data_IF_807373815220
#
_entry.id   IF_807373815220
#
_cell.length_a   1.000
_cell.length_b   1.000
_cell.length_c   1.000
_cell.angle_alpha   90.00
_cell.angle_beta   90.00
_cell.angle_gamma   90.00
#
_symmetry.space_group_name_H-M   'P 1'
#
loop_
_entity.id
_entity.type
_entity.pdbx_description
1 polymer ?
2 non-polymer ?
3 non-polymer ?
4 non-polymer ?
5 water ?
#
# COMPACT_ATOMS: atom_id res chain seq x y z
N UNK A 4 41.57 15.67 -48.61
CA UNK A 4 42.23 14.46 -48.12
C UNK A 4 41.19 13.44 -47.63
N UNK A 5 41.58 12.62 -46.65
CA UNK A 5 40.68 11.59 -46.14
C UNK A 5 40.51 11.70 -44.63
N UNK A 6 39.53 10.98 -44.10
CA UNK A 6 39.25 11.01 -42.68
C UNK A 6 39.95 9.90 -41.91
N UNK A 7 40.14 10.13 -40.62
CA UNK A 7 40.61 9.11 -39.70
C UNK A 7 39.55 8.02 -39.57
N UNK A 8 39.98 6.75 -39.52
CA UNK A 8 39.01 5.67 -39.40
C UNK A 8 38.22 5.81 -38.10
N UNK A 9 38.89 6.26 -37.05
CA UNK A 9 38.24 6.39 -35.75
C UNK A 9 37.27 7.56 -35.67
N UNK A 10 37.14 8.31 -36.77
CA UNK A 10 36.08 9.31 -36.90
C UNK A 10 34.98 8.78 -37.80
N UNK A 11 35.36 8.09 -38.87
CA UNK A 11 34.38 7.51 -39.79
C UNK A 11 33.51 6.43 -39.17
N UNK A 12 34.03 5.71 -38.18
CA UNK A 12 33.38 4.49 -37.70
C UNK A 12 32.05 4.74 -36.98
N UNK A 13 31.75 6.01 -36.66
CA UNK A 13 30.49 6.31 -35.98
C UNK A 13 29.39 6.80 -36.92
N UNK A 14 29.68 6.85 -38.22
CA UNK A 14 28.76 7.51 -39.17
C UNK A 14 27.60 6.66 -39.69
N UNK A 15 27.68 5.33 -39.54
CA UNK A 15 26.65 4.47 -40.12
C UNK A 15 25.26 4.77 -39.55
N UNK A 16 24.28 4.93 -40.44
CA UNK A 16 22.95 5.43 -40.08
C UNK A 16 21.90 4.35 -39.81
N UNK A 17 22.18 3.12 -40.21
CA UNK A 17 21.23 2.04 -40.07
C UNK A 17 21.10 1.59 -38.62
N UNK A 18 20.06 0.78 -38.33
CA UNK A 18 19.91 0.22 -36.98
C UNK A 18 20.70 -1.07 -36.79
N UNK A 19 20.98 -1.42 -35.54
CA UNK A 19 21.66 -2.65 -35.22
C UNK A 19 20.74 -3.84 -35.47
N UNK A 20 21.29 -4.91 -36.03
CA UNK A 20 20.49 -6.06 -36.43
C UNK A 20 20.94 -7.37 -35.80
N UNK A 21 21.83 -7.31 -34.82
CA UNK A 21 22.38 -8.52 -34.23
C UNK A 21 22.18 -8.58 -32.72
N UNK A 22 22.32 -9.77 -32.17
CA UNK A 22 22.21 -9.98 -30.74
C UNK A 22 23.16 -11.10 -30.32
N UNK A 23 23.15 -11.43 -29.04
CA UNK A 23 23.91 -12.59 -28.56
C UNK A 23 22.96 -13.64 -28.01
N UNK A 24 23.28 -14.90 -28.27
CA UNK A 24 22.44 -16.02 -27.87
C UNK A 24 23.06 -16.74 -26.67
N UNK A 25 22.34 -16.77 -25.56
CA UNK A 25 22.89 -17.34 -24.34
C UNK A 25 21.90 -18.28 -23.66
N UNK A 26 22.44 -19.29 -22.97
CA UNK A 26 21.62 -20.18 -22.17
C UNK A 26 20.86 -19.40 -21.10
N UNK A 27 19.63 -19.82 -20.81
CA UNK A 27 18.82 -19.15 -19.81
C UNK A 27 19.54 -19.04 -18.46
N UNK A 28 20.26 -20.09 -18.07
CA UNK A 28 20.90 -20.07 -16.76
C UNK A 28 22.03 -19.03 -16.71
N UNK A 29 22.42 -18.54 -17.88
CA UNK A 29 23.49 -17.57 -17.99
C UNK A 29 22.95 -16.17 -18.30
N UNK A 30 21.64 -16.06 -18.52
CA UNK A 30 21.03 -14.81 -18.98
C UNK A 30 21.27 -13.62 -18.06
N UNK A 31 21.09 -13.80 -16.76
CA UNK A 31 21.29 -12.71 -15.81
C UNK A 31 22.76 -12.28 -15.76
N UNK A 32 23.65 -13.27 -15.77
CA UNK A 32 25.09 -13.00 -15.81
C UNK A 32 25.48 -12.19 -17.04
N UNK A 33 24.96 -12.59 -18.20
CA UNK A 33 25.32 -11.95 -19.45
C UNK A 33 24.71 -10.56 -19.59
N UNK A 34 23.49 -10.38 -19.08
CA UNK A 34 22.85 -9.07 -19.13
C UNK A 34 23.70 -8.05 -18.37
N UNK A 35 24.19 -8.46 -17.20
CA UNK A 35 25.06 -7.62 -16.40
C UNK A 35 26.36 -7.32 -17.16
N UNK A 36 26.93 -8.36 -17.77
CA UNK A 36 28.15 -8.20 -18.55
C UNK A 36 27.99 -7.21 -19.71
N UNK A 37 26.90 -7.35 -20.46
CA UNK A 37 26.65 -6.47 -21.61
C UNK A 37 26.53 -5.02 -21.18
N UNK A 38 25.86 -4.78 -20.05
CA UNK A 38 25.66 -3.42 -19.58
C UNK A 38 26.98 -2.82 -19.08
N UNK A 39 27.77 -3.60 -18.36
CA UNK A 39 29.04 -3.11 -17.82
C UNK A 39 30.00 -2.77 -18.94
N UNK A 40 30.01 -3.58 -19.99
CA UNK A 40 30.90 -3.34 -21.13
C UNK A 40 30.36 -2.22 -22.01
N UNK A 41 29.04 -2.03 -22.00
CA UNK A 41 28.41 -0.89 -22.65
C UNK A 41 27.89 -1.13 -24.06
N UNK A 42 27.47 -2.34 -24.35
CA UNK A 42 27.02 -2.67 -25.71
C UNK A 42 25.60 -3.24 -25.74
N UNK A 43 24.85 -3.02 -24.68
CA UNK A 43 23.46 -3.44 -24.63
C UNK A 43 22.59 -2.45 -25.40
N UNK A 44 21.82 -2.94 -26.37
CA UNK A 44 20.99 -2.07 -27.22
C UNK A 44 19.62 -1.82 -26.61
N UNK A 45 19.40 -0.61 -26.09
CA UNK A 45 18.13 -0.25 -25.49
C UNK A 45 16.99 -0.10 -26.48
N UNK A 46 17.31 -0.01 -27.77
CA UNK A 46 16.28 0.22 -28.80
C UNK A 46 15.40 -1.00 -29.04
N UNK A 47 15.91 -2.18 -28.73
CA UNK A 47 15.24 -3.44 -29.04
C UNK A 47 14.95 -4.26 -27.79
N UNK A 48 13.94 -5.12 -27.89
CA UNK A 48 13.62 -6.04 -26.80
C UNK A 48 14.54 -7.25 -26.84
N UNK A 49 14.76 -7.86 -25.69
CA UNK A 49 15.33 -9.20 -25.64
C UNK A 49 14.19 -10.20 -25.83
N UNK A 50 14.52 -11.40 -26.29
CA UNK A 50 13.51 -12.45 -26.42
C UNK A 50 14.04 -13.74 -25.83
N UNK A 51 13.16 -14.72 -25.64
CA UNK A 51 13.60 -16.02 -25.15
C UNK A 51 12.79 -17.14 -25.76
N UNK A 52 13.32 -18.36 -25.65
CA UNK A 52 12.53 -19.56 -25.86
C UNK A 52 12.75 -20.52 -24.69
N UNK A 53 12.62 -21.82 -24.96
CA UNK A 53 12.71 -22.84 -23.93
C UNK A 53 14.09 -22.91 -23.27
N UNK A 54 15.15 -22.69 -24.05
CA UNK A 54 16.50 -22.92 -23.56
C UNK A 54 17.41 -21.68 -23.61
N UNK A 55 17.14 -20.77 -24.54
CA UNK A 55 18.03 -19.63 -24.77
C UNK A 55 17.36 -18.26 -24.68
N UNK A 56 18.17 -17.26 -24.36
CA UNK A 56 17.76 -15.85 -24.44
C UNK A 56 18.60 -15.17 -25.51
N UNK A 57 18.01 -14.20 -26.20
CA UNK A 57 18.76 -13.37 -27.14
C UNK A 57 18.70 -11.90 -26.73
N UNK A 58 19.85 -11.32 -26.42
CA UNK A 58 19.94 -9.90 -26.07
C UNK A 58 20.40 -9.10 -27.29
N UNK A 59 19.78 -7.94 -27.52
CA UNK A 59 20.25 -7.04 -28.58
C UNK A 59 21.53 -6.32 -28.20
N UNK A 60 22.51 -6.30 -29.11
CA UNK A 60 23.76 -5.61 -28.83
C UNK A 60 24.07 -4.55 -29.88
N UNK A 61 24.96 -3.63 -29.53
CA UNK A 61 25.31 -2.50 -30.38
C UNK A 61 26.67 -2.66 -31.05
N UNK A 62 27.42 -3.69 -30.65
CA UNK A 62 28.74 -3.93 -31.23
C UNK A 62 29.07 -5.42 -31.17
N UNK A 63 29.02 -6.07 -32.33
CA UNK A 63 29.20 -7.52 -32.41
C UNK A 63 30.67 -7.92 -32.28
N UNK A 64 31.57 -7.01 -32.65
CA UNK A 64 32.99 -7.30 -32.47
C UNK A 64 33.35 -7.37 -30.99
N UNK A 65 32.85 -6.42 -30.20
CA UNK A 65 33.06 -6.46 -28.77
C UNK A 65 32.37 -7.70 -28.16
N UNK A 66 31.18 -8.02 -28.66
CA UNK A 66 30.46 -9.20 -28.19
C UNK A 66 31.33 -10.46 -28.36
N UNK A 67 31.98 -10.58 -29.51
CA UNK A 67 32.85 -11.73 -29.74
C UNK A 67 34.05 -11.72 -28.79
N UNK A 68 34.53 -10.53 -28.45
CA UNK A 68 35.65 -10.40 -27.51
C UNK A 68 35.22 -10.74 -26.09
N UNK A 69 33.91 -10.90 -25.89
CA UNK A 69 33.37 -11.34 -24.60
C UNK A 69 33.07 -12.84 -24.62
N UNK A 70 33.39 -13.49 -25.75
CA UNK A 70 33.18 -14.92 -25.89
C UNK A 70 31.75 -15.31 -26.20
N UNK A 71 30.94 -14.33 -26.58
CA UNK A 71 29.51 -14.57 -26.80
C UNK A 71 29.18 -14.97 -28.24
N UNK A 72 28.18 -15.83 -28.39
CA UNK A 72 27.72 -16.24 -29.72
C UNK A 72 26.86 -15.16 -30.34
N UNK A 73 27.32 -14.61 -31.47
CA UNK A 73 26.57 -13.54 -32.15
C UNK A 73 25.59 -14.15 -33.14
N UNK A 74 24.36 -13.67 -33.11
CA UNK A 74 23.35 -14.12 -34.06
C UNK A 74 22.72 -12.94 -34.77
N UNK A 75 22.35 -13.14 -36.03
CA UNK A 75 21.61 -12.14 -36.77
C UNK A 75 20.12 -12.44 -36.65
N UNK A 76 19.39 -11.50 -36.05
CA UNK A 76 17.98 -11.71 -35.74
C UNK A 76 17.16 -10.45 -35.96
N UNK A 77 15.85 -10.62 -36.09
CA UNK A 77 14.93 -9.50 -36.16
C UNK A 77 14.18 -9.35 -34.84
N UNK A 78 14.77 -8.61 -33.90
CA UNK A 78 14.17 -8.45 -32.57
C UNK A 78 13.15 -7.31 -32.57
N UNK A 79 12.13 -7.44 -31.71
CA UNK A 79 11.10 -6.41 -31.57
C UNK A 79 11.70 -5.07 -31.15
N UNK A 80 11.10 -3.98 -31.60
CA UNK A 80 11.48 -2.64 -31.14
C UNK A 80 10.94 -2.39 -29.74
N UNK A 81 11.65 -1.59 -28.95
CA UNK A 81 11.15 -1.19 -27.65
C UNK A 81 9.83 -0.44 -27.85
N UNK A 82 8.85 -0.67 -26.95
CA UNK A 82 7.57 0.03 -27.05
C UNK A 82 7.73 1.53 -26.86
N UNK A 83 7.06 2.31 -27.70
CA UNK A 83 7.06 3.77 -27.58
C UNK A 83 5.88 4.22 -26.73
N UNK A 84 4.80 3.45 -26.79
CA UNK A 84 3.60 3.76 -26.01
C UNK A 84 3.37 2.66 -24.98
N UNK A 85 2.64 3.00 -23.93
CA UNK A 85 2.34 2.07 -22.86
C UNK A 85 0.83 1.93 -22.68
N UNK A 86 0.35 0.70 -22.55
CA UNK A 86 -1.07 0.48 -22.30
C UNK A 86 -1.32 -0.48 -21.14
N UNK A 87 -0.29 -0.70 -20.33
CA UNK A 87 -0.45 -1.56 -19.16
C UNK A 87 -1.35 -0.89 -18.14
N UNK A 88 -2.24 -1.68 -17.55
CA UNK A 88 -3.26 -1.16 -16.63
C UNK A 88 -2.95 -1.64 -15.23
N UNK A 89 -2.30 -2.79 -15.14
CA UNK A 89 -1.99 -3.40 -13.86
C UNK A 89 -0.66 -4.18 -13.83
N UNK A 90 -0.27 -4.61 -12.64
CA UNK A 90 1.00 -5.30 -12.44
C UNK A 90 1.11 -6.59 -13.25
N UNK A 91 0.00 -7.31 -13.36
CA UNK A 91 -0.05 -8.58 -14.07
C UNK A 91 0.35 -8.39 -15.53
N UNK A 92 0.11 -7.20 -16.07
CA UNK A 92 0.44 -6.90 -17.46
C UNK A 92 1.95 -6.81 -17.68
N UNK A 93 2.70 -6.66 -16.58
CA UNK A 93 4.14 -6.38 -16.67
C UNK A 93 5.02 -7.50 -16.14
N UNK A 94 4.40 -8.56 -15.62
CA UNK A 94 5.14 -9.66 -15.01
C UNK A 94 4.59 -11.01 -15.44
N UNK A 95 5.48 -12.01 -15.55
CA UNK A 95 5.01 -13.39 -15.76
C UNK A 95 4.11 -13.81 -14.61
N UNK A 96 3.14 -14.66 -14.91
CA UNK A 96 2.16 -15.06 -13.92
C UNK A 96 2.79 -15.75 -12.71
N UNK A 97 3.88 -16.49 -12.94
CA UNK A 97 4.54 -17.22 -11.87
C UNK A 97 5.15 -16.28 -10.84
N UNK A 98 5.43 -15.05 -11.25
CA UNK A 98 5.95 -14.05 -10.32
C UNK A 98 4.82 -13.21 -9.73
N UNK A 99 3.99 -12.65 -10.59
CA UNK A 99 2.89 -11.82 -10.15
C UNK A 99 2.01 -12.52 -9.11
N UNK A 100 1.76 -13.80 -9.34
CA UNK A 100 0.87 -14.60 -8.49
C UNK A 100 1.37 -14.76 -7.05
N UNK A 101 2.69 -14.63 -6.88
CA UNK A 101 3.32 -14.79 -5.57
C UNK A 101 3.40 -13.45 -4.85
N UNK A 102 3.17 -12.36 -5.59
CA UNK A 102 3.21 -11.02 -5.00
C UNK A 102 1.98 -10.74 -4.14
N UNK A 103 2.18 -10.06 -3.02
CA UNK A 103 1.06 -9.58 -2.25
C UNK A 103 0.44 -8.39 -2.93
N UNK A 104 -0.70 -7.93 -2.42
CA UNK A 104 -1.36 -6.76 -2.97
C UNK A 104 -0.47 -5.52 -2.85
N UNK A 105 -0.47 -4.67 -3.86
CA UNK A 105 0.35 -3.46 -3.84
C UNK A 105 -0.45 -2.28 -3.31
N UNK A 106 0.10 -1.57 -2.33
CA UNK A 106 -0.52 -0.37 -1.78
C UNK A 106 0.30 0.86 -2.11
N UNK A 107 -0.38 1.98 -2.37
CA UNK A 107 0.29 3.25 -2.57
C UNK A 107 -0.04 4.19 -1.42
N UNK A 108 1.00 4.68 -0.75
CA UNK A 108 0.84 5.69 0.29
C UNK A 108 1.67 6.90 -0.10
N UNK A 109 1.00 8.00 -0.43
CA UNK A 109 1.70 9.17 -0.96
C UNK A 109 2.47 8.77 -2.20
N UNK A 110 3.79 8.96 -2.17
CA UNK A 110 4.63 8.56 -3.29
C UNK A 110 5.46 7.31 -2.96
N UNK A 111 4.92 6.50 -2.05
CA UNK A 111 5.58 5.25 -1.64
C UNK A 111 4.74 4.06 -2.09
N UNK A 112 5.35 3.13 -2.84
CA UNK A 112 4.68 1.89 -3.18
C UNK A 112 5.12 0.78 -2.23
N UNK A 113 4.15 0.03 -1.69
CA UNK A 113 4.46 -1.05 -0.75
C UNK A 113 3.94 -2.39 -1.26
N UNK A 114 4.82 -3.39 -1.30
CA UNK A 114 4.44 -4.70 -1.81
C UNK A 114 5.10 -5.78 -0.95
N UNK A 115 4.45 -6.92 -0.81
CA UNK A 115 5.11 -8.05 -0.16
C UNK A 115 5.74 -8.95 -1.22
N UNK A 116 6.97 -9.38 -0.95
CA UNK A 116 7.70 -10.26 -1.86
C UNK A 116 8.23 -11.45 -1.08
N UNK A 117 7.61 -12.62 -1.28
CA UNK A 117 8.07 -13.84 -0.60
C UNK A 117 9.54 -14.16 -0.92
N UNK A 118 10.23 -14.78 0.02
CA UNK A 118 11.63 -15.15 -0.19
C UNK A 118 11.82 -15.91 -1.50
N UNK A 119 10.81 -16.70 -1.88
CA UNK A 119 10.88 -17.55 -3.07
C UNK A 119 11.09 -16.79 -4.36
N UNK A 120 10.55 -15.57 -4.45
CA UNK A 120 10.70 -14.78 -5.67
C UNK A 120 11.54 -13.52 -5.46
N UNK A 121 12.21 -13.44 -4.32
CA UNK A 121 13.09 -12.31 -4.04
C UNK A 121 14.22 -12.24 -5.08
N UNK A 122 14.55 -13.38 -5.68
CA UNK A 122 15.55 -13.42 -6.75
C UNK A 122 15.08 -12.64 -7.99
N UNK A 123 13.79 -12.35 -8.07
CA UNK A 123 13.26 -11.60 -9.20
C UNK A 123 13.01 -10.13 -8.85
N UNK A 124 13.71 -9.65 -7.84
CA UNK A 124 13.48 -8.30 -7.32
C UNK A 124 13.64 -7.21 -8.39
N UNK A 125 14.62 -7.36 -9.27
CA UNK A 125 14.87 -6.35 -10.29
C UNK A 125 13.69 -6.14 -11.23
N UNK A 126 13.10 -7.22 -11.74
CA UNK A 126 11.98 -7.04 -12.67
C UNK A 126 10.72 -6.60 -11.92
N UNK A 127 10.60 -6.99 -10.65
CA UNK A 127 9.47 -6.54 -9.84
C UNK A 127 9.51 -5.03 -9.65
N UNK A 128 10.67 -4.52 -9.27
CA UNK A 128 10.86 -3.08 -9.14
C UNK A 128 10.59 -2.37 -10.46
N UNK A 129 11.11 -2.94 -11.55
CA UNK A 129 10.92 -2.36 -12.88
C UNK A 129 9.44 -2.26 -13.23
N UNK A 130 8.70 -3.33 -12.96
CA UNK A 130 7.27 -3.36 -13.24
C UNK A 130 6.53 -2.29 -12.45
N UNK A 131 6.87 -2.18 -11.17
CA UNK A 131 6.22 -1.21 -10.31
C UNK A 131 6.53 0.22 -10.76
N UNK A 132 7.78 0.48 -11.13
CA UNK A 132 8.15 1.82 -11.59
C UNK A 132 7.41 2.20 -12.87
N UNK A 133 7.23 1.22 -13.74
CA UNK A 133 6.52 1.46 -15.00
C UNK A 133 5.05 1.79 -14.74
N UNK A 134 4.42 1.01 -13.90
CA UNK A 134 2.99 1.19 -13.61
C UNK A 134 2.74 2.47 -12.83
N UNK A 135 3.69 2.84 -11.97
CA UNK A 135 3.57 4.04 -11.13
C UNK A 135 4.77 4.96 -11.29
N UNK A 136 4.84 5.67 -12.43
CA UNK A 136 6.00 6.52 -12.72
C UNK A 136 6.18 7.66 -11.73
N UNK A 137 5.17 7.93 -10.91
CA UNK A 137 5.23 9.04 -9.95
C UNK A 137 5.74 8.60 -8.58
N UNK A 138 5.81 7.29 -8.35
CA UNK A 138 6.30 6.74 -7.09
C UNK A 138 7.81 6.99 -6.96
N UNK A 139 8.24 7.38 -5.75
CA UNK A 139 9.66 7.72 -5.51
C UNK A 139 10.34 6.72 -4.59
N UNK A 140 9.54 5.89 -3.92
CA UNK A 140 10.04 4.89 -2.98
C UNK A 140 9.28 3.59 -3.19
N UNK A 141 9.99 2.47 -3.25
CA UNK A 141 9.35 1.17 -3.27
C UNK A 141 9.85 0.38 -2.07
N UNK A 142 8.93 -0.16 -1.29
CA UNK A 142 9.30 -0.85 -0.06
C UNK A 142 8.72 -2.25 -0.01
N UNK A 143 9.50 -3.18 0.51
CA UNK A 143 9.07 -4.55 0.73
C UNK A 143 8.53 -4.66 2.15
N UNK A 144 7.30 -5.15 2.29
CA UNK A 144 6.68 -5.19 3.62
C UNK A 144 6.67 -6.59 4.24
N UNK A 145 6.75 -6.61 5.56
CA UNK A 145 6.60 -7.84 6.32
C UNK A 145 5.34 -7.74 7.17
N UNK A 146 5.44 -8.11 8.44
CA UNK A 146 4.30 -8.07 9.34
C UNK A 146 4.34 -6.82 10.22
N UNK A 147 3.24 -6.58 10.92
CA UNK A 147 3.19 -5.51 11.91
C UNK A 147 3.85 -5.99 13.20
N UNK A 148 4.58 -5.10 13.88
CA UNK A 148 5.27 -5.46 15.10
C UNK A 148 4.92 -4.52 16.24
N UNK A 149 4.92 -5.05 17.46
CA UNK A 149 4.81 -4.23 18.64
C UNK A 149 3.42 -3.69 18.93
N UNK A 150 3.31 -2.96 20.03
CA UNK A 150 2.05 -2.37 20.44
C UNK A 150 1.54 -1.36 19.42
N UNK A 151 2.46 -0.66 18.75
CA UNK A 151 2.05 0.40 17.83
C UNK A 151 1.75 -0.13 16.43
N UNK A 152 1.95 -1.42 16.21
CA UNK A 152 1.65 -2.05 14.92
C UNK A 152 2.36 -1.38 13.76
N UNK A 153 3.65 -1.15 13.94
CA UNK A 153 4.46 -0.59 12.87
C UNK A 153 4.81 -1.69 11.87
N UNK A 154 4.55 -1.43 10.59
CA UNK A 154 4.82 -2.41 9.54
C UNK A 154 6.32 -2.55 9.30
N UNK A 155 6.82 -3.79 9.33
CA UNK A 155 8.19 -4.07 8.91
C UNK A 155 8.34 -3.67 7.46
N UNK A 156 9.27 -2.75 7.17
CA UNK A 156 9.45 -2.27 5.80
C UNK A 156 10.91 -2.12 5.43
N UNK A 157 11.25 -2.56 4.22
CA UNK A 157 12.61 -2.38 3.70
C UNK A 157 12.54 -1.67 2.36
N UNK A 158 13.22 -0.54 2.24
CA UNK A 158 13.24 0.17 0.97
C UNK A 158 14.10 -0.61 -0.02
N UNK A 159 13.53 -0.95 -1.18
CA UNK A 159 14.27 -1.71 -2.17
C UNK A 159 14.51 -0.93 -3.47
N UNK A 160 13.92 0.25 -3.56
CA UNK A 160 14.25 1.19 -4.63
C UNK A 160 13.88 2.62 -4.24
N UNK A 161 14.68 3.58 -4.70
CA UNK A 161 14.33 4.98 -4.58
C UNK A 161 14.89 5.64 -3.33
N UNK A 162 14.25 6.73 -2.92
CA UNK A 162 14.71 7.49 -1.77
C UNK A 162 14.65 6.64 -0.51
N UNK A 163 15.67 6.78 0.34
CA UNK A 163 15.73 6.03 1.57
C UNK A 163 14.92 6.72 2.68
N UNK A 164 13.60 6.68 2.54
CA UNK A 164 12.71 7.35 3.47
C UNK A 164 11.35 6.68 3.43
N UNK A 165 10.61 6.76 4.52
CA UNK A 165 9.31 6.12 4.59
C UNK A 165 8.24 7.10 5.05
N UNK A 166 8.54 8.39 4.96
CA UNK A 166 7.56 9.43 5.25
C UNK A 166 7.09 10.12 3.97
N UNK A 167 5.82 10.53 3.97
CA UNK A 167 5.21 11.12 2.79
C UNK A 167 3.93 11.82 3.21
N UNK A 168 3.27 12.48 2.26
CA UNK A 168 1.96 13.05 2.51
C UNK A 168 0.96 12.37 1.58
N UNK A 169 -0.01 11.72 2.19
CA UNK A 169 -1.01 10.93 1.46
C UNK A 169 -2.29 11.73 1.31
N UNK A 170 -2.88 11.69 0.11
CA UNK A 170 -4.13 12.39 -0.16
C UNK A 170 -5.29 11.41 -0.20
N UNK A 171 -6.36 11.75 0.52
CA UNK A 171 -7.53 10.90 0.60
C UNK A 171 -8.78 11.69 0.95
N UNK A 172 -9.84 11.52 0.16
CA UNK A 172 -11.14 12.07 0.54
C UNK A 172 -11.09 13.58 0.83
N UNK A 173 -10.16 14.28 0.18
CA UNK A 173 -10.07 15.72 0.33
C UNK A 173 -9.22 16.21 1.49
N UNK A 174 -8.56 15.29 2.20
CA UNK A 174 -7.68 15.70 3.29
C UNK A 174 -6.23 15.28 3.01
N UNK A 175 -5.31 15.91 3.74
CA UNK A 175 -3.90 15.61 3.62
C UNK A 175 -3.41 14.88 4.87
N UNK A 176 -2.82 13.71 4.67
CA UNK A 176 -2.40 12.90 5.80
C UNK A 176 -0.90 12.67 5.79
N UNK A 177 -0.18 13.36 6.66
CA UNK A 177 1.23 13.09 6.84
C UNK A 177 1.39 11.73 7.51
N UNK A 178 2.25 10.89 6.94
CA UNK A 178 2.54 9.57 7.50
C UNK A 178 4.02 9.30 7.49
N UNK A 179 4.50 8.61 8.51
CA UNK A 179 5.86 8.06 8.53
C UNK A 179 5.75 6.58 8.85
N UNK A 180 5.89 5.74 7.82
CA UNK A 180 5.60 4.32 7.96
C UNK A 180 6.68 3.59 8.77
N UNK A 181 7.74 4.29 9.13
CA UNK A 181 8.77 3.72 9.99
C UNK A 181 8.43 3.96 11.46
N UNK A 182 7.41 4.79 11.70
CA UNK A 182 7.08 5.20 13.07
C UNK A 182 5.62 4.99 13.46
N UNK A 183 4.74 4.87 12.47
CA UNK A 183 3.31 4.75 12.75
C UNK A 183 2.61 3.73 11.87
N UNK A 184 1.48 3.24 12.36
CA UNK A 184 0.57 2.41 11.58
C UNK A 184 -0.27 3.27 10.64
N UNK A 185 -0.48 2.82 9.41
CA UNK A 185 -1.46 3.47 8.54
C UNK A 185 -2.13 2.44 7.64
N UNK A 186 -3.38 2.74 7.29
CA UNK A 186 -4.22 1.82 6.55
C UNK A 186 -4.88 2.50 5.34
N UNK A 187 -4.18 2.55 4.21
CA UNK A 187 -4.71 3.25 3.03
C UNK A 187 -6.00 2.62 2.48
N UNK A 188 -6.18 1.32 2.70
CA UNK A 188 -7.32 0.61 2.12
C UNK A 188 -8.66 0.98 2.76
N UNK A 189 -8.59 1.72 3.86
CA UNK A 189 -9.80 2.11 4.60
C UNK A 189 -10.44 3.37 4.03
N UNK A 190 -9.96 3.83 2.88
CA UNK A 190 -10.46 5.05 2.25
C UNK A 190 -11.97 5.02 2.06
N UNK A 191 -12.48 3.92 1.52
CA UNK A 191 -13.92 3.79 1.27
C UNK A 191 -14.74 3.81 2.54
N UNK A 192 -14.29 3.04 3.53
CA UNK A 192 -14.97 3.00 4.82
C UNK A 192 -15.03 4.37 5.47
N UNK A 193 -13.91 5.08 5.47
CA UNK A 193 -13.87 6.37 6.13
C UNK A 193 -14.84 7.35 5.45
N UNK A 194 -14.93 7.29 4.12
CA UNK A 194 -15.85 8.15 3.40
C UNK A 194 -17.29 7.75 3.69
N UNK A 195 -17.55 6.45 3.72
CA UNK A 195 -18.87 5.90 4.00
C UNK A 195 -19.42 6.42 5.33
N UNK A 196 -18.64 6.27 6.40
CA UNK A 196 -19.10 6.67 7.72
C UNK A 196 -19.23 8.19 7.78
N UNK A 197 -18.32 8.91 7.12
CA UNK A 197 -18.39 10.37 7.08
C UNK A 197 -19.70 10.84 6.46
N UNK A 198 -20.20 10.10 5.48
CA UNK A 198 -21.47 10.49 4.85
C UNK A 198 -22.66 10.17 5.76
N UNK A 199 -22.54 9.11 6.56
CA UNK A 199 -23.60 8.71 7.48
C UNK A 199 -23.76 9.70 8.64
N UNK A 200 -22.64 10.25 9.10
CA UNK A 200 -22.62 11.18 10.21
C UNK A 200 -23.49 12.41 9.96
N UNK A 201 -24.14 12.89 11.01
CA UNK A 201 -24.94 14.10 10.96
C UNK A 201 -24.26 15.23 11.73
N UNK A 202 -24.41 16.45 11.21
CA UNK A 202 -23.93 17.64 11.94
C UNK A 202 -24.43 17.59 13.38
N UNK A 203 -23.57 18.01 14.30
CA UNK A 203 -23.97 18.12 15.69
C UNK A 203 -23.59 16.94 16.57
N UNK A 204 -23.15 15.85 15.94
CA UNK A 204 -22.74 14.67 16.70
C UNK A 204 -21.44 14.90 17.46
N UNK A 205 -21.30 14.21 18.58
CA UNK A 205 -20.02 14.04 19.24
C UNK A 205 -19.57 12.62 18.97
N UNK A 206 -18.36 12.47 18.45
CA UNK A 206 -17.91 11.17 17.96
C UNK A 206 -16.58 10.81 18.60
N UNK A 207 -16.42 9.52 18.91
CA UNK A 207 -15.19 8.99 19.49
C UNK A 207 -14.50 8.02 18.53
N UNK A 208 -13.20 8.20 18.32
CA UNK A 208 -12.41 7.23 17.55
C UNK A 208 -11.20 6.76 18.36
N UNK A 209 -11.32 5.59 19.03
CA UNK A 209 -10.16 4.97 19.66
C UNK A 209 -9.22 4.38 18.61
N UNK A 210 -7.95 4.17 18.96
CA UNK A 210 -7.00 3.57 18.02
C UNK A 210 -6.82 4.42 16.77
N UNK A 211 -6.67 5.73 16.94
CA UNK A 211 -6.89 6.66 15.83
C UNK A 211 -5.70 6.90 14.92
N UNK A 212 -4.51 6.45 15.32
CA UNK A 212 -3.33 6.61 14.49
C UNK A 212 -3.00 8.06 14.22
N UNK A 213 -2.74 8.41 12.96
CA UNK A 213 -2.47 9.80 12.61
C UNK A 213 -3.79 10.48 12.20
N UNK A 214 -4.86 10.01 12.84
CA UNK A 214 -6.26 10.45 12.71
C UNK A 214 -6.86 10.60 11.31
N UNK A 215 -6.61 9.61 10.42
CA UNK A 215 -7.33 9.67 9.14
C UNK A 215 -8.86 9.62 9.30
N UNK A 216 -9.36 8.82 10.23
CA UNK A 216 -10.82 8.73 10.38
C UNK A 216 -11.43 10.05 10.87
N UNK A 217 -10.88 10.60 11.97
CA UNK A 217 -11.38 11.91 12.41
C UNK A 217 -11.27 12.99 11.33
N UNK A 218 -10.16 13.02 10.60
CA UNK A 218 -9.99 14.02 9.55
C UNK A 218 -11.06 13.91 8.47
N UNK A 219 -11.32 12.69 8.00
CA UNK A 219 -12.30 12.51 6.92
C UNK A 219 -13.70 12.86 7.40
N UNK A 220 -14.07 12.44 8.61
CA UNK A 220 -15.37 12.82 9.17
C UNK A 220 -15.50 14.34 9.30
N UNK A 221 -14.49 14.98 9.90
CA UNK A 221 -14.54 16.42 10.18
C UNK A 221 -14.43 17.26 8.90
N UNK A 222 -13.90 16.66 7.84
CA UNK A 222 -13.84 17.31 6.53
C UNK A 222 -15.26 17.54 5.99
N UNK A 223 -16.14 16.58 6.23
CA UNK A 223 -17.47 16.62 5.62
C UNK A 223 -18.60 17.02 6.56
N UNK A 224 -18.35 16.98 7.86
CA UNK A 224 -19.43 17.25 8.82
C UNK A 224 -18.98 18.14 9.97
N UNK A 225 -19.88 19.01 10.41
CA UNK A 225 -19.63 19.86 11.57
C UNK A 225 -19.95 19.09 12.84
N UNK A 226 -18.94 18.37 13.32
CA UNK A 226 -19.07 17.52 14.48
C UNK A 226 -17.83 17.67 15.35
N UNK A 227 -17.90 17.19 16.58
CA UNK A 227 -16.70 17.14 17.41
C UNK A 227 -16.23 15.68 17.51
N UNK A 228 -14.96 15.46 17.19
CA UNK A 228 -14.42 14.11 17.22
C UNK A 228 -13.28 14.03 18.24
N UNK A 229 -13.43 13.11 19.20
CA UNK A 229 -12.34 12.77 20.13
C UNK A 229 -11.53 11.63 19.53
N UNK A 230 -10.22 11.77 19.50
CA UNK A 230 -9.36 10.71 18.98
C UNK A 230 -8.37 10.27 20.06
N UNK A 231 -8.26 8.96 20.28
CA UNK A 231 -7.34 8.44 21.29
C UNK A 231 -6.28 7.55 20.66
N UNK A 232 -5.02 7.87 20.93
CA UNK A 232 -3.90 7.15 20.32
C UNK A 232 -2.73 7.08 21.30
N UNK A 233 -2.08 5.92 21.37
CA UNK A 233 -1.07 5.66 22.41
C UNK A 233 0.36 5.91 21.93
N UNK A 234 0.57 5.83 20.62
CA UNK A 234 1.89 6.01 20.01
C UNK A 234 2.22 7.49 19.90
N UNK A 235 3.23 7.96 20.64
CA UNK A 235 3.48 9.40 20.70
C UNK A 235 3.89 9.95 19.34
N UNK A 236 4.53 9.13 18.51
CA UNK A 236 4.90 9.61 17.18
C UNK A 236 3.66 9.80 16.31
N UNK A 237 2.68 8.92 16.47
CA UNK A 237 1.41 9.04 15.75
C UNK A 237 0.66 10.28 16.22
N UNK A 238 0.70 10.54 17.53
CA UNK A 238 0.06 11.72 18.09
C UNK A 238 0.69 12.98 17.51
N UNK A 239 2.01 13.00 17.44
CA UNK A 239 2.72 14.13 16.84
C UNK A 239 2.27 14.38 15.40
N UNK A 240 2.21 13.32 14.60
CA UNK A 240 1.78 13.48 13.21
C UNK A 240 0.32 13.87 13.13
N UNK A 241 -0.48 13.38 14.08
CA UNK A 241 -1.90 13.73 14.12
C UNK A 241 -2.07 15.24 14.36
N UNK A 242 -1.27 15.78 15.26
CA UNK A 242 -1.29 17.21 15.54
C UNK A 242 -0.90 18.00 14.29
N UNK A 243 0.16 17.55 13.62
CA UNK A 243 0.60 18.19 12.39
C UNK A 243 -0.46 18.09 11.31
N UNK A 244 -1.17 16.95 11.26
CA UNK A 244 -2.24 16.78 10.29
C UNK A 244 -3.42 17.70 10.57
N UNK A 245 -3.72 17.92 11.84
CA UNK A 245 -4.81 18.80 12.22
C UNK A 245 -4.51 20.22 11.73
N UNK A 246 -3.28 20.67 11.95
CA UNK A 246 -2.89 22.00 11.48
C UNK A 246 -2.86 22.07 9.96
N UNK A 247 -2.37 21.01 9.32
CA UNK A 247 -2.28 20.96 7.87
C UNK A 247 -3.64 21.06 7.18
N UNK A 248 -4.68 20.55 7.83
CA UNK A 248 -6.02 20.53 7.27
C UNK A 248 -6.98 21.53 7.91
N UNK A 249 -6.48 22.34 8.83
CA UNK A 249 -7.36 23.13 9.70
C UNK A 249 -8.33 24.02 8.92
N UNK A 250 -7.85 24.61 7.83
CA UNK A 250 -8.68 25.56 7.10
C UNK A 250 -9.60 24.88 6.08
N UNK A 251 -9.72 23.56 6.16
CA UNK A 251 -10.64 22.85 5.27
C UNK A 251 -11.59 21.93 6.03
N UNK A 252 -11.47 21.92 7.36
CA UNK A 252 -12.33 21.09 8.18
C UNK A 252 -13.58 21.83 8.64
N UNK A 253 -14.74 21.19 8.51
CA UNK A 253 -15.98 21.75 9.01
C UNK A 253 -16.15 21.44 10.50
N UNK A 254 -15.59 20.31 10.93
CA UNK A 254 -15.70 19.89 12.30
C UNK A 254 -14.48 20.22 13.15
N UNK A 255 -14.47 19.70 14.36
CA UNK A 255 -13.38 19.91 15.31
C UNK A 255 -12.85 18.58 15.80
N UNK A 256 -11.55 18.52 16.05
CA UNK A 256 -10.93 17.28 16.51
C UNK A 256 -10.10 17.51 17.77
N UNK A 257 -10.33 16.64 18.75
CA UNK A 257 -9.58 16.68 19.99
C UNK A 257 -8.71 15.43 20.06
N UNK A 258 -7.39 15.64 20.02
CA UNK A 258 -6.46 14.51 20.06
C UNK A 258 -6.02 14.21 21.48
N UNK A 259 -6.23 12.96 21.91
CA UNK A 259 -5.85 12.53 23.24
C UNK A 259 -4.73 11.50 23.16
N UNK A 260 -3.57 11.83 23.72
CA UNK A 260 -2.48 10.87 23.81
C UNK A 260 -2.72 9.98 25.02
N UNK A 261 -3.02 8.71 24.77
CA UNK A 261 -3.33 7.82 25.87
C UNK A 261 -3.66 6.40 25.45
N UNK A 262 -3.86 5.57 26.45
CA UNK A 262 -4.23 4.17 26.29
C UNK A 262 -5.75 4.08 26.31
N UNK A 263 -6.34 3.65 25.19
CA UNK A 263 -7.78 3.50 25.05
C UNK A 263 -8.43 2.83 26.26
N UNK A 264 -7.78 1.80 26.79
CA UNK A 264 -8.40 1.04 27.87
C UNK A 264 -8.33 1.78 29.21
N UNK A 265 -7.49 2.81 29.26
CA UNK A 265 -7.42 3.69 30.43
C UNK A 265 -8.29 4.93 30.24
N UNK A 266 -8.29 5.44 29.01
CA UNK A 266 -8.93 6.72 28.70
C UNK A 266 -10.45 6.63 28.62
N UNK A 267 -10.96 5.63 27.91
CA UNK A 267 -12.40 5.59 27.63
C UNK A 267 -13.28 5.57 28.88
N UNK A 268 -12.92 4.78 29.90
CA UNK A 268 -13.76 4.78 31.10
C UNK A 268 -13.88 6.14 31.78
N UNK A 269 -12.95 7.06 31.47
CA UNK A 269 -12.97 8.39 32.07
C UNK A 269 -13.60 9.45 31.17
N UNK A 270 -14.05 9.04 29.98
CA UNK A 270 -14.68 9.98 29.07
C UNK A 270 -16.19 9.99 29.27
N UNK A 271 -16.84 11.07 28.81
CA UNK A 271 -18.29 11.05 28.75
C UNK A 271 -18.72 10.11 27.63
N UNK A 272 -20.02 9.95 27.42
CA UNK A 272 -20.46 9.12 26.32
C UNK A 272 -20.68 9.93 25.05
N UNK A 273 -20.79 9.23 23.93
CA UNK A 273 -20.81 9.85 22.61
C UNK A 273 -22.01 9.39 21.79
N UNK A 274 -22.40 10.21 20.82
CA UNK A 274 -23.45 9.83 19.89
C UNK A 274 -23.01 8.61 19.10
N UNK A 275 -21.79 8.67 18.58
CA UNK A 275 -21.28 7.63 17.68
C UNK A 275 -19.84 7.28 18.05
N UNK A 276 -19.55 5.99 18.10
CA UNK A 276 -18.19 5.52 18.32
C UNK A 276 -17.74 4.76 17.08
N UNK A 277 -16.55 5.09 16.58
CA UNK A 277 -15.98 4.41 15.43
C UNK A 277 -14.66 3.75 15.84
N UNK A 278 -14.64 2.42 15.86
CA UNK A 278 -13.50 1.70 16.41
C UNK A 278 -12.77 0.84 15.39
N UNK A 279 -11.69 1.40 14.80
CA UNK A 279 -10.84 0.60 13.91
C UNK A 279 -9.89 -0.26 14.75
N UNK A 280 -10.47 -1.30 15.36
CA UNK A 280 -9.81 -2.14 16.35
C UNK A 280 -8.56 -2.83 15.79
N UNK A 281 -7.45 -2.79 16.55
CA UNK A 281 -6.27 -3.53 16.12
C UNK A 281 -6.58 -5.01 15.97
N UNK A 282 -6.03 -5.66 14.95
CA UNK A 282 -6.34 -7.07 14.73
C UNK A 282 -6.02 -7.91 15.96
N UNK A 283 -6.99 -8.70 16.39
CA UNK A 283 -6.82 -9.60 17.52
C UNK A 283 -7.31 -9.03 18.84
N UNK A 284 -7.40 -7.71 18.92
CA UNK A 284 -7.85 -7.05 20.14
C UNK A 284 -9.37 -7.09 20.24
N UNK A 285 -9.87 -7.24 21.46
CA UNK A 285 -11.30 -7.21 21.72
C UNK A 285 -11.63 -5.95 22.53
N UNK A 286 -12.23 -4.97 21.86
CA UNK A 286 -12.60 -3.72 22.52
C UNK A 286 -14.10 -3.50 22.40
N UNK A 287 -14.84 -4.57 22.16
CA UNK A 287 -16.28 -4.45 21.90
C UNK A 287 -17.06 -3.92 23.11
N UNK A 288 -16.85 -4.52 24.28
CA UNK A 288 -17.58 -4.05 25.46
C UNK A 288 -17.30 -2.58 25.75
N UNK A 289 -16.01 -2.22 25.74
CA UNK A 289 -15.61 -0.86 26.11
C UNK A 289 -16.11 0.18 25.10
N UNK A 290 -15.97 -0.10 23.81
CA UNK A 290 -16.39 0.89 22.82
C UNK A 290 -17.91 1.02 22.77
N UNK A 291 -18.62 -0.10 22.90
CA UNK A 291 -20.08 -0.04 22.94
C UNK A 291 -20.54 0.76 24.16
N UNK A 292 -19.81 0.65 25.26
CA UNK A 292 -20.20 1.33 26.51
C UNK A 292 -20.15 2.85 26.36
N UNK A 293 -19.40 3.33 25.36
CA UNK A 293 -19.28 4.77 25.13
C UNK A 293 -20.23 5.27 24.05
N UNK A 294 -20.99 4.37 23.44
CA UNK A 294 -21.90 4.75 22.36
C UNK A 294 -23.33 4.91 22.85
N UNK A 295 -23.99 5.96 22.39
CA UNK A 295 -25.39 6.21 22.76
C UNK A 295 -26.35 5.90 21.61
N UNK A 296 -25.89 6.15 20.39
CA UNK A 296 -26.73 5.95 19.20
C UNK A 296 -26.14 4.94 18.22
N UNK A 297 -24.87 5.09 17.88
CA UNK A 297 -24.23 4.20 16.91
C UNK A 297 -22.84 3.74 17.31
N UNK A 298 -22.56 2.47 17.08
CA UNK A 298 -21.20 1.94 17.14
C UNK A 298 -20.85 1.33 15.78
N UNK A 299 -19.66 1.64 15.29
CA UNK A 299 -19.11 0.95 14.14
C UNK A 299 -17.88 0.22 14.60
N UNK A 300 -17.99 -1.09 14.76
CA UNK A 300 -16.93 -1.87 15.38
C UNK A 300 -16.26 -2.78 14.37
N UNK A 301 -14.99 -2.49 14.07
CA UNK A 301 -14.26 -3.29 13.08
C UNK A 301 -13.58 -4.48 13.74
N UNK A 302 -13.51 -5.59 13.01
CA UNK A 302 -12.88 -6.79 13.53
C UNK A 302 -12.39 -7.64 12.36
N UNK A 303 -11.66 -8.70 12.67
CA UNK A 303 -11.21 -9.63 11.64
C UNK A 303 -11.78 -11.00 11.97
N UNK A 304 -12.58 -11.55 11.06
CA UNK A 304 -13.29 -12.78 11.33
C UNK A 304 -13.19 -13.78 10.18
N UNK A 305 -12.98 -15.04 10.52
CA UNK A 305 -13.07 -16.14 9.56
C UNK A 305 -14.52 -16.22 9.11
N UNK A 306 -14.75 -16.54 7.85
CA UNK A 306 -16.11 -16.58 7.33
C UNK A 306 -17.04 -17.47 8.16
N UNK A 307 -16.56 -18.68 8.48
CA UNK A 307 -17.34 -19.60 9.32
C UNK A 307 -17.58 -19.02 10.71
N UNK A 308 -16.84 -17.97 11.10
CA UNK A 308 -17.04 -17.37 12.41
C UNK A 308 -17.96 -16.15 12.35
N UNK A 309 -18.40 -15.81 11.14
CA UNK A 309 -19.12 -14.56 10.91
C UNK A 309 -20.44 -14.47 11.69
N UNK A 310 -21.15 -15.60 11.77
CA UNK A 310 -22.42 -15.65 12.50
C UNK A 310 -22.19 -15.66 14.00
N UNK A 311 -21.15 -16.34 14.46
CA UNK A 311 -20.83 -16.32 15.87
C UNK A 311 -20.46 -14.89 16.27
N UNK A 312 -19.77 -14.18 15.38
CA UNK A 312 -19.41 -12.79 15.61
C UNK A 312 -20.64 -11.93 15.88
N UNK A 313 -21.64 -12.05 15.02
CA UNK A 313 -22.86 -11.25 15.15
C UNK A 313 -23.57 -11.52 16.48
N UNK A 314 -23.66 -12.79 16.85
CA UNK A 314 -24.35 -13.14 18.09
C UNK A 314 -23.55 -12.69 19.32
N UNK A 315 -22.23 -12.66 19.23
CA UNK A 315 -21.42 -12.14 20.34
C UNK A 315 -21.65 -10.64 20.51
N UNK A 316 -21.82 -9.91 19.40
CA UNK A 316 -22.12 -8.49 19.49
C UNK A 316 -23.48 -8.30 20.14
N UNK A 317 -24.47 -9.06 19.70
CA UNK A 317 -25.80 -8.99 20.29
C UNK A 317 -25.79 -9.34 21.77
N UNK A 318 -24.98 -10.34 22.15
CA UNK A 318 -24.81 -10.71 23.54
C UNK A 318 -24.31 -9.55 24.39
N UNK A 319 -23.33 -8.80 23.87
CA UNK A 319 -22.78 -7.68 24.63
C UNK A 319 -23.81 -6.56 24.73
N UNK A 320 -24.58 -6.37 23.66
CA UNK A 320 -25.67 -5.39 23.71
C UNK A 320 -26.63 -5.70 24.85
N UNK A 321 -27.07 -6.95 24.93
CA UNK A 321 -28.00 -7.32 25.99
C UNK A 321 -27.32 -7.19 27.36
N UNK A 322 -26.06 -7.58 27.44
CA UNK A 322 -25.29 -7.50 28.67
C UNK A 322 -25.26 -6.06 29.20
N UNK A 323 -25.24 -5.08 28.31
CA UNK A 323 -25.21 -3.68 28.72
C UNK A 323 -26.60 -3.08 28.88
N UNK A 324 -27.64 -3.88 28.68
CA UNK A 324 -29.00 -3.41 28.84
C UNK A 324 -29.45 -2.51 27.70
N UNK A 325 -28.84 -2.73 26.53
CA UNK A 325 -29.17 -1.97 25.34
C UNK A 325 -30.06 -2.76 24.40
N UNK A 326 -30.98 -2.06 23.73
CA UNK A 326 -31.78 -2.67 22.69
C UNK A 326 -31.19 -2.21 21.35
N UNK A 327 -30.70 -3.17 20.56
CA UNK A 327 -29.94 -2.80 19.37
C UNK A 327 -30.34 -3.58 18.12
N UNK A 328 -30.16 -2.92 16.97
CA UNK A 328 -30.10 -3.62 15.70
C UNK A 328 -28.63 -3.76 15.31
N UNK A 329 -28.20 -4.98 14.98
CA UNK A 329 -26.82 -5.20 14.58
C UNK A 329 -26.75 -5.68 13.14
N UNK A 330 -25.96 -4.97 12.33
CA UNK A 330 -25.73 -5.34 10.94
C UNK A 330 -24.24 -5.58 10.73
N UNK A 331 -23.88 -6.71 10.14
CA UNK A 331 -22.47 -7.02 9.90
C UNK A 331 -22.16 -6.94 8.40
N UNK A 332 -21.13 -6.18 8.06
CA UNK A 332 -20.70 -6.00 6.68
C UNK A 332 -19.28 -6.51 6.48
N UNK A 333 -19.03 -7.21 5.36
CA UNK A 333 -17.66 -7.54 5.00
C UNK A 333 -17.03 -6.29 4.40
N UNK A 334 -15.92 -5.86 4.98
CA UNK A 334 -15.29 -4.63 4.56
C UNK A 334 -14.16 -4.88 3.57
N UNK A 335 -13.42 -5.96 3.79
CA UNK A 335 -12.37 -6.30 2.84
C UNK A 335 -11.89 -7.74 3.01
N UNK A 336 -11.32 -8.28 1.94
CA UNK A 336 -10.67 -9.57 2.00
C UNK A 336 -9.32 -9.38 2.65
N UNK A 337 -9.15 -9.92 3.85
CA UNK A 337 -7.91 -9.73 4.60
C UNK A 337 -6.89 -10.77 4.18
N UNK A 338 -7.30 -12.03 4.25
CA UNK A 338 -6.56 -13.11 3.64
C UNK A 338 -7.55 -14.22 3.36
N UNK A 339 -7.11 -15.31 2.71
CA UNK A 339 -8.03 -16.39 2.35
C UNK A 339 -8.89 -16.88 3.52
N UNK A 340 -10.21 -16.87 3.36
CA UNK A 340 -11.17 -17.35 4.35
C UNK A 340 -11.35 -16.39 5.53
N UNK A 341 -10.65 -15.26 5.50
CA UNK A 341 -10.75 -14.27 6.58
C UNK A 341 -11.13 -12.89 6.04
N UNK A 342 -12.14 -12.30 6.67
CA UNK A 342 -12.62 -10.99 6.27
C UNK A 342 -12.38 -9.95 7.35
N UNK A 343 -12.08 -8.74 6.92
CA UNK A 343 -12.24 -7.59 7.79
C UNK A 343 -13.72 -7.26 7.73
N UNK A 344 -14.34 -7.14 8.91
CA UNK A 344 -15.76 -6.87 8.97
C UNK A 344 -16.04 -5.64 9.81
N UNK A 345 -17.26 -5.11 9.68
CA UNK A 345 -17.72 -4.05 10.56
C UNK A 345 -19.07 -4.42 11.12
N UNK A 346 -19.20 -4.37 12.44
CA UNK A 346 -20.52 -4.44 13.05
C UNK A 346 -21.08 -3.04 13.19
N UNK A 347 -22.15 -2.75 12.44
CA UNK A 347 -22.88 -1.51 12.62
C UNK A 347 -23.96 -1.74 13.66
N UNK A 348 -23.81 -1.10 14.81
CA UNK A 348 -24.77 -1.28 15.89
C UNK A 348 -25.62 -0.03 16.01
N UNK A 349 -26.93 -0.19 15.85
CA UNK A 349 -27.85 0.91 16.07
C UNK A 349 -28.50 0.74 17.43
N UNK A 350 -28.28 1.70 18.31
CA UNK A 350 -28.82 1.60 19.65
C UNK A 350 -30.18 2.31 19.69
N UNK A 351 -31.21 1.55 20.02
CA UNK A 351 -32.57 2.05 19.91
C UNK A 351 -33.06 2.64 21.23
N UNK A 352 -33.90 3.66 21.15
CA UNK A 352 -34.39 4.36 22.34
C UNK A 352 -35.92 4.33 22.44
X LIG B 1 -3.66 -1.50 14.21
X LIG B 1 -3.29 -0.47 15.60
X LIG B 1 -4.04 1.05 15.09
X LIG B 1 -3.55 2.18 15.99
X LIG B 1 -4.02 2.00 17.33
X LIG B 1 -1.70 1.94 17.51
X LIG B 1 -0.56 2.67 17.96
X LIG B 1 -2.03 2.26 16.07
X LIG B 1 -1.65 3.61 15.75
X LIG B 1 -2.98 2.35 18.24
X LIG B 1 -3.24 1.59 19.48
X LIG B 1 -3.08 0.28 19.71
X LIG B 1 -3.45 -0.04 20.98
X LIG B 1 -3.87 1.09 21.56
X LIG B 1 -4.38 1.46 22.90
X LIG B 1 -4.53 0.52 23.87
X LIG B 1 -4.71 2.77 23.10
X LIG B 1 -4.55 3.70 22.14
X LIG B 1 -4.08 3.43 20.90
X LIG B 1 -3.72 2.17 20.58
X LIG C 1 0.82 -0.79 5.32
X LIG C 1 0.11 -1.73 4.89
X LIG C 1 1.58 -1.07 6.27
X LIG C 1 0.74 0.60 4.74
X LIG C 1 1.44 1.25 5.28
X LIG C 1 -0.27 0.98 4.85
X LIG C 1 1.01 0.57 3.68
X LIG D 1 -14.18 -11.24 18.19
X LIG D 1 -15.27 -10.33 18.42
X LIG D 1 -14.72 -9.25 19.33
X LIG D 1 -13.76 -8.52 19.09
X LIG D 1 -16.42 -10.89 19.21
X LIG D 1 -16.52 -10.20 20.50
X LIG D 1 -15.47 -9.24 20.54
X LIG D 1 -14.47 -12.10 18.28
X LIG D 1 -13.85 -11.11 17.34
X LIG D 1 -15.50 -10.03 17.52
X LIG D 1 -17.25 -10.78 18.71
X LIG D 1 -16.26 -11.84 19.36
X LIG D 1 -17.38 -9.75 20.57
X LIG D 1 -16.41 -10.83 21.24
#
# INVERSE_FOLDING_TARGET
MGSSHHHHHHLEVLFQGPHMSGVKVRREDAKKVLELLKSVGILDGKRKAIRDEKYVIFPVTDTNIAKSLGLEVVDVELPMRPERQIYKNLEDLLPREIFKKLGRLDIVGDIAIVSIPDEILSEREVIVSAIRKLYPKVKVIARRGFHSGLYRIRELEVIWGENRLHTIHKENGVLIKVDLSKVFFNPRMKGERYRIAQLVNDGERILVPFAGVIPYPLVIARFKNVEVYAVEINEFAVKLAEENLELNRDRLKGKIKIIHGDVFEVLPNLPNFDRVVSPTPKGVDALSLTLSKAEKFLHYYDFVHESEIERFRERVLEECRRQGKECRVSVRKVSDYKPHVYKVCADVEILS
MTA CS S5' C5' C4' O4' C2' O2' C3' O3' C1' N9 C8 N7 C5 C6 N6 N1 C2 N3 C4
ACT C O OXT CH3 H1 H2 H3
HSL N CA C O CB CG OD H2 H HA HB2 HB3 HG2 HG3
#
